data_IF_208779359431
#
_entry.id   IF_208779359431
#
_cell.length_a   1.000
_cell.length_b   1.000
_cell.length_c   1.000
_cell.angle_alpha   90.00
_cell.angle_beta   90.00
_cell.angle_gamma   90.00
#
_symmetry.space_group_name_H-M   'P 1'
#
loop_
_entity.id
_entity.type
_entity.pdbx_description
1 polymer ?
#
# COMPACT_ATOMS: atom_id res chain seq x y z
N UNK A 1 -41.56 -53.91 20.08
CA UNK A 1 -39.79 -54.26 20.10
C UNK A 1 -39.10 -53.81 18.90
N UNK A 2 -39.95 -53.69 17.43
CA UNK A 2 -39.13 -53.10 16.35
C UNK A 2 -38.55 -51.32 16.39
N UNK A 3 -39.51 -50.65 16.95
CA UNK A 3 -39.08 -49.17 16.70
C UNK A 3 -37.72 -49.21 17.73
N UNK A 4 -37.72 -49.69 18.56
CA UNK A 4 -36.52 -49.23 19.70
C UNK A 4 -35.38 -49.78 19.24
N UNK A 5 -35.26 -50.81 18.07
CA UNK A 5 -34.05 -51.16 17.17
C UNK A 5 -33.55 -50.09 16.38
N UNK A 6 -34.90 -49.63 15.66
CA UNK A 6 -34.75 -48.90 14.64
C UNK A 6 -33.95 -47.16 15.22
N UNK A 7 -34.38 -46.73 15.94
CA UNK A 7 -34.05 -45.80 16.97
C UNK A 7 -32.45 -45.95 17.22
N UNK A 8 -31.99 -47.25 17.74
CA UNK A 8 -30.45 -47.60 17.95
C UNK A 8 -29.94 -47.54 16.38
N UNK A 9 -30.29 -48.03 15.75
CA UNK A 9 -29.40 -48.16 14.41
C UNK A 9 -29.67 -46.81 13.62
N UNK A 10 -30.52 -45.65 14.06
CA UNK A 10 -30.55 -44.26 13.21
C UNK A 10 -29.58 -43.22 14.06
N UNK A 11 -29.22 -43.62 15.41
CA UNK A 11 -28.43 -43.52 16.22
C UNK A 11 -27.10 -43.81 16.27
N UNK A 12 -26.77 -45.09 15.75
CA UNK A 12 -25.91 -45.61 15.78
C UNK A 12 -25.14 -44.59 14.05
N UNK A 13 -26.18 -45.04 12.71
CA UNK A 13 -25.82 -44.24 11.73
C UNK A 13 -25.74 -42.56 11.51
N UNK A 14 -26.28 -41.55 12.88
CA UNK A 14 -26.02 -40.56 12.79
C UNK A 14 -24.73 -40.31 13.82
N UNK A 15 -24.14 -40.88 14.76
CA UNK A 15 -22.83 -41.25 15.09
C UNK A 15 -21.99 -41.11 13.79
N UNK A 16 -21.82 -42.40 13.36
CA UNK A 16 -20.54 -42.68 12.16
C UNK A 16 -20.93 -41.39 10.84
N UNK A 17 -22.11 -41.03 10.74
CA UNK A 17 -22.27 -39.93 9.59
C UNK A 17 -21.62 -38.70 10.10
N UNK A 18 -21.50 -38.43 11.54
CA UNK A 18 -20.70 -37.12 12.12
C UNK A 18 -19.65 -37.30 11.92
N UNK A 19 -19.23 -38.82 12.80
CA UNK A 19 -17.40 -38.76 12.91
C UNK A 19 -16.73 -38.65 11.05
N UNK A 20 -17.54 -39.35 10.22
CA UNK A 20 -17.23 -39.11 8.76
C UNK A 20 -17.04 -38.16 8.41
N UNK A 21 -18.27 -36.94 8.44
CA UNK A 21 -17.75 -35.49 8.37
C UNK A 21 -16.81 -34.65 8.71
N UNK A 22 -16.48 -34.86 9.96
CA UNK A 22 -15.44 -34.40 10.90
C UNK A 22 -14.26 -34.57 10.55
N UNK A 23 -14.22 -35.93 9.79
CA UNK A 23 -12.40 -37.04 9.57
C UNK A 23 -12.52 -35.81 7.79
N UNK A 24 -13.39 -35.66 6.81
CA UNK A 24 -13.97 -35.32 5.58
C UNK A 24 -13.22 -34.20 5.78
N UNK A 25 -13.74 -33.05 6.96
CA UNK A 25 -13.42 -32.02 7.29
C UNK A 25 -12.00 -31.59 7.79
N UNK A 26 -11.45 -32.40 8.71
CA UNK A 26 -9.74 -32.37 9.77
C UNK A 26 -9.44 -32.77 8.11
N UNK A 27 -9.51 -33.55 7.03
CA UNK A 27 -8.81 -34.07 6.04
C UNK A 27 -8.61 -33.45 5.07
N UNK A 28 -9.73 -32.45 4.87
CA UNK A 28 -10.30 -31.66 3.65
C UNK A 28 -8.81 -30.38 4.20
N UNK A 29 -7.85 -30.34 3.37
CA UNK A 29 -6.88 -29.44 4.02
C UNK A 29 -7.08 -27.96 3.53
N UNK A 30 -7.82 -27.71 3.65
CA UNK A 30 -8.48 -26.16 3.93
C UNK A 30 -7.35 -25.26 4.47
N UNK A 31 -6.96 -26.05 5.91
CA UNK A 31 -5.54 -25.05 6.20
C UNK A 31 -4.56 -24.80 5.30
N UNK A 32 -4.00 -25.28 4.22
CA UNK A 32 -3.13 -24.70 4.02
C UNK A 32 -3.78 -23.66 2.48
N UNK A 33 -5.13 -24.39 2.11
CA UNK A 33 -5.64 -22.84 1.31
C UNK A 33 -5.38 -22.03 1.70
N UNK A 34 -6.21 -21.78 2.99
CA UNK A 34 -6.66 -20.66 3.66
C UNK A 34 -5.26 -20.03 4.24
N UNK A 35 -4.00 -20.97 4.54
CA UNK A 35 -2.75 -20.42 4.79
C UNK A 35 -2.00 -19.91 3.28
N UNK A 36 -2.41 -20.06 2.45
CA UNK A 36 -2.08 -19.72 1.03
C UNK A 36 -2.42 -18.42 0.55
N UNK A 37 -4.13 -18.08 1.29
CA UNK A 37 -4.73 -17.43 1.07
C UNK A 37 -4.15 -16.16 1.41
N UNK A 38 -4.24 -16.31 3.31
CA UNK A 38 -4.16 -15.27 3.91
C UNK A 38 -2.35 -15.34 4.10
N UNK A 39 -1.76 -15.77 3.33
CA UNK A 39 -0.21 -15.15 2.50
C UNK A 39 -0.14 -14.51 1.48
N UNK A 40 -1.23 -14.37 0.33
CA UNK A 40 -1.48 -14.08 -0.75
C UNK A 40 -1.67 -12.83 -0.15
N UNK A 41 -2.92 -12.74 0.89
CA UNK A 41 -3.15 -11.65 1.25
C UNK A 41 -2.45 -10.80 1.81
N UNK A 42 -1.44 -10.88 2.94
CA UNK A 42 -0.50 -10.31 3.31
C UNK A 42 0.15 -10.40 2.93
N UNK A 43 1.06 -10.64 1.28
CA UNK A 43 1.85 -9.81 0.14
C UNK A 43 0.66 -8.41 0.12
N UNK A 44 1.32 -7.68 0.18
CA UNK A 44 0.93 -6.32 -0.03
C UNK A 44 1.16 -5.70 -1.23
N UNK A 45 -0.26 -5.80 -2.05
CA UNK A 45 -0.13 -5.47 -3.60
C UNK A 45 0.47 -3.98 -3.93
N UNK A 46 0.93 -3.22 -2.72
CA UNK A 46 1.82 -1.79 -2.98
C UNK A 46 3.20 -1.91 -2.90
N UNK A 47 3.97 -3.54 -2.90
CA UNK A 47 5.37 -3.47 -2.43
C UNK A 47 5.85 -4.25 -3.69
N UNK A 48 5.50 -4.14 -5.19
CA UNK A 48 6.20 -4.17 -6.00
C UNK A 48 7.26 -3.05 -5.94
N UNK A 49 8.19 -4.08 -5.04
CA UNK A 49 9.51 -3.83 -4.80
C UNK A 49 10.16 -2.25 -4.85
N UNK A 50 10.11 -1.86 -3.92
CA UNK A 50 10.31 -0.32 -2.82
C UNK A 50 11.54 0.03 -3.94
N UNK A 51 12.78 -0.67 -4.45
CA UNK A 51 14.38 -1.07 -5.25
C UNK A 51 13.06 -0.38 -6.68
N UNK A 52 12.59 -0.99 -6.89
CA UNK A 52 11.71 -0.36 -8.59
C UNK A 52 10.81 0.88 -8.41
N UNK A 53 10.52 1.08 -7.74
CA UNK A 53 9.14 2.55 -7.04
C UNK A 53 10.86 3.48 -6.75
N UNK A 54 11.71 3.24 -6.36
CA UNK A 54 12.92 4.06 -5.81
C UNK A 54 13.38 4.61 -7.28
N UNK A 55 14.08 3.56 -7.99
CA UNK A 55 14.89 3.30 -9.42
C UNK A 55 14.00 4.59 -10.38
N UNK A 56 12.47 4.15 -10.44
CA UNK A 56 11.32 5.52 -11.18
C UNK A 56 11.55 6.65 -10.77
N UNK A 57 11.10 6.65 -9.32
CA UNK A 57 11.33 7.90 -8.78
C UNK A 57 12.36 8.74 -8.80
N UNK A 58 14.14 8.12 -8.73
CA UNK A 58 14.68 8.87 -9.07
C UNK A 58 14.69 9.33 -10.51
N UNK A 59 14.90 8.06 -11.42
CA UNK A 59 14.31 8.69 -13.12
C UNK A 59 13.62 10.20 -13.14
N UNK A 60 12.31 10.16 -12.26
CA UNK A 60 11.79 11.51 -12.59
C UNK A 60 12.40 12.73 -12.12
N UNK A 61 12.65 12.67 -10.55
CA UNK A 61 13.03 13.27 -9.42
C UNK A 61 14.35 14.34 -9.69
N UNK A 62 15.38 13.64 -9.95
CA UNK A 62 16.58 14.01 -10.19
C UNK A 62 16.93 15.09 -11.14
N UNK A 63 16.11 15.07 -12.33
CA UNK A 63 16.43 15.53 -13.46
C UNK A 63 15.58 17.12 -13.24
N UNK A 64 14.70 16.56 -12.43
CA UNK A 64 13.73 18.30 -11.58
C UNK A 64 14.82 18.72 -10.53
N UNK A 65 15.41 18.01 -9.81
CA UNK A 65 15.85 18.88 -8.67
C UNK A 65 17.44 19.24 -9.55
N UNK A 66 18.15 18.97 -10.08
CA UNK A 66 18.99 19.52 -10.81
C UNK A 66 18.90 20.59 -11.76
N UNK A 67 17.65 20.64 -12.55
CA UNK A 67 16.77 21.96 -13.04
C UNK A 67 16.84 22.99 -11.82
N UNK A 68 16.38 22.85 -10.51
CA UNK A 68 15.97 23.74 -9.46
C UNK A 68 17.32 23.77 -9.03
N UNK A 69 18.43 23.19 -8.90
CA UNK A 69 19.57 23.55 -8.36
C UNK A 69 20.40 24.92 -9.60
N UNK A 70 20.38 24.53 -10.98
CA UNK A 70 20.96 25.33 -11.68
C UNK A 70 20.17 26.68 -11.66
N UNK A 71 18.75 26.57 -11.51
CA UNK A 71 18.16 27.67 -11.53
C UNK A 71 18.32 28.88 -10.29
N UNK A 72 18.51 27.84 -9.16
CA UNK A 72 18.94 28.48 -7.89
C UNK A 72 20.47 29.26 -7.86
N UNK A 73 21.45 28.73 -8.74
CA UNK A 73 23.02 28.82 -9.26
C UNK A 73 22.57 30.64 -9.79
N UNK A 74 22.15 29.98 -10.81
CA UNK A 74 21.34 31.53 -12.11
C UNK A 74 21.07 32.76 -10.97
N UNK A 75 20.14 32.90 -10.09
CA UNK A 75 19.79 33.27 -9.34
C UNK A 75 20.54 33.84 -8.50
N UNK A 76 21.52 33.15 -7.75
CA UNK A 76 22.58 33.54 -6.92
C UNK A 76 23.00 34.34 -7.91
N UNK A 77 23.67 34.39 -8.62
CA UNK A 77 24.73 34.79 -9.61
C UNK A 77 23.99 36.13 -10.50
N UNK A 78 23.12 36.57 -10.56
CA UNK A 78 22.23 37.69 -10.70
C UNK A 78 22.64 38.55 -9.23
N UNK A 79 23.30 39.20 -9.49
CA UNK A 79 23.26 40.79 -8.17
C UNK A 79 22.18 41.70 -7.74
N UNK A 80 21.65 41.35 -6.71
CA UNK A 80 20.62 42.39 -6.26
C UNK A 80 20.98 43.56 -7.11
N UNK A 81 19.66 44.37 -7.84
CA UNK A 81 20.63 45.62 -7.88
C UNK A 81 20.55 46.34 -7.01
N UNK A 82 21.58 47.24 -7.09
CA UNK A 82 22.47 48.10 -5.62
C UNK A 82 21.34 48.86 -5.30
N UNK A 83 20.70 49.09 -5.87
CA UNK A 83 19.21 50.55 -5.40
C UNK A 83 18.02 49.70 -6.06
N UNK A 84 17.19 48.62 -4.85
CA UNK A 84 15.96 48.95 -4.47
C UNK A 84 15.13 50.16 -3.98
N UNK A 85 14.91 50.94 -4.91
CA UNK A 85 13.90 52.58 -4.19
C UNK A 85 12.54 51.54 -3.60
N UNK A 86 12.17 52.27 -2.68
CA UNK A 86 11.43 52.11 -1.55
C UNK A 86 9.91 53.03 -2.59
N UNK A 87 8.48 52.42 -2.55
CA UNK A 87 7.62 53.25 -3.08
C UNK A 87 8.02 54.68 -2.57
N UNK A 88 7.71 55.15 -1.55
CA UNK A 88 8.30 56.14 -1.15
C UNK A 88 8.93 57.18 -1.60
N UNK A 89 10.08 56.30 -2.34
CA UNK A 89 11.50 57.17 -2.83
C UNK A 89 11.11 57.55 -4.04
N UNK A 90 10.17 57.21 -5.03
CA UNK A 90 9.57 57.11 -6.25
C UNK A 90 8.81 57.95 -6.21
N UNK A 91 8.05 58.07 -4.70
CA UNK A 91 7.27 59.32 -4.63
C UNK A 91 7.59 60.77 -4.79
N UNK A 92 8.69 60.74 -4.35
CA UNK A 92 9.36 61.90 -3.87
C UNK A 92 10.43 62.22 -5.02
N UNK A 93 10.24 61.59 -6.38
CA UNK A 93 11.27 61.34 -7.58
C UNK A 93 10.01 62.45 -8.55
N UNK A 94 8.77 62.23 -7.99
CA UNK A 94 7.51 62.54 -9.52
C UNK A 94 6.91 64.08 -8.83
N UNK A 95 7.50 64.99 -7.81
CA UNK A 95 7.10 66.16 -7.01
C UNK A 95 6.17 66.54 -7.06
N UNK A 96 5.17 66.19 -6.03
CA UNK A 96 4.50 65.94 -5.34
C UNK A 96 4.60 66.23 -3.75
#
# INVERSE_FOLDING_TARGET
MSETKAYLLSAGVSLTCSMLLFAAFSYSDNSKQIQSLAEKSRQPVYLINQEKMNKEMAVIMLPMLQKQHQEEEARTKIKKPTTVYAPEQLQNSRGY
#
